data_IF_754412586397
#
_entry.id   IF_754412586397
#
_cell.length_a   1.000
_cell.length_b   1.000
_cell.length_c   1.000
_cell.angle_alpha   90.00
_cell.angle_beta   90.00
_cell.angle_gamma   90.00
#
_symmetry.space_group_name_H-M   'P 1'
#
loop_
_entity.id
_entity.type
_entity.pdbx_description
1 polymer ?
#
# COMPACT_ATOMS: atom_id res chain seq x y z
N UNK A 1 20.64 -20.07 15.06
CA UNK A 1 19.37 -19.25 14.60
C UNK A 1 19.38 -17.96 14.51
N UNK A 2 19.73 -16.92 13.85
CA UNK A 2 20.16 -16.07 13.67
C UNK A 2 18.54 -14.72 13.23
N UNK A 3 18.30 -14.53 14.66
CA UNK A 3 17.44 -13.65 14.66
C UNK A 3 16.84 -13.00 13.48
N UNK A 4 15.87 -12.56 12.48
CA UNK A 4 16.09 -11.96 11.29
C UNK A 4 15.69 -10.03 11.24
N UNK A 5 16.07 -9.91 12.61
CA UNK A 5 16.09 -8.60 12.92
C UNK A 5 17.04 -7.43 12.21
N UNK A 6 18.00 -8.20 11.83
CA UNK A 6 19.17 -7.64 11.21
C UNK A 6 19.08 -7.01 9.55
N UNK A 7 18.16 -7.83 8.88
CA UNK A 7 18.04 -7.89 7.34
C UNK A 7 16.60 -6.68 7.08
N UNK A 8 17.59 -6.25 5.86
CA UNK A 8 17.05 -5.12 5.29
C UNK A 8 15.74 -5.14 4.74
N UNK A 9 14.37 -4.18 4.53
CA UNK A 9 13.29 -4.86 3.82
C UNK A 9 13.53 -3.84 2.88
N UNK A 10 13.71 -5.10 1.48
CA UNK A 10 14.07 -4.42 0.04
C UNK A 10 12.70 -4.57 -0.88
N UNK A 11 12.49 -3.51 -1.66
CA UNK A 11 11.23 -3.59 -2.44
C UNK A 11 11.50 -3.05 -3.85
N UNK A 12 11.38 -3.94 -5.27
CA UNK A 12 11.85 -3.76 -6.69
C UNK A 12 10.27 -3.53 -6.74
N UNK A 13 9.75 -2.55 -7.87
CA UNK A 13 8.99 -2.41 -8.33
C UNK A 13 8.72 -3.00 -9.61
N UNK A 14 7.90 -3.84 -10.41
CA UNK A 14 7.26 -4.05 -11.71
C UNK A 14 6.25 -3.84 -12.65
N UNK A 15 6.13 -3.83 -13.45
CA UNK A 15 5.01 -2.96 -14.65
C UNK A 15 5.02 -4.50 -15.51
N UNK A 16 4.06 -3.99 -16.03
CA UNK A 16 3.27 -4.73 -17.32
C UNK A 16 2.74 -3.53 -18.26
N UNK A 17 3.41 -3.92 -19.85
CA UNK A 17 2.83 -2.61 -20.50
C UNK A 17 3.02 -0.92 -20.20
N UNK A 18 3.92 -0.77 -19.32
CA UNK A 18 3.94 0.22 -18.57
C UNK A 18 3.39 0.98 -17.36
N UNK A 19 2.18 -0.05 -17.26
CA UNK A 19 1.40 0.25 -16.01
C UNK A 19 2.17 -0.77 -14.97
N UNK A 20 2.35 0.00 -13.52
CA UNK A 20 2.87 -0.51 -12.44
C UNK A 20 1.37 -1.82 -12.26
N UNK A 21 2.27 -3.04 -11.62
CA UNK A 21 1.83 -4.09 -11.20
C UNK A 21 1.86 -5.06 -9.77
N UNK A 22 2.63 -4.16 -9.11
CA UNK A 22 2.86 -4.42 -8.03
C UNK A 22 5.01 -4.55 -7.71
N UNK A 23 4.85 -4.79 -6.58
CA UNK A 23 6.41 -5.31 -5.54
C UNK A 23 6.46 -6.17 -5.30
N UNK A 24 8.22 -6.78 -5.56
CA UNK A 24 8.78 -7.87 -5.27
C UNK A 24 9.07 -7.13 -3.23
N UNK A 25 8.60 -8.01 -2.49
CA UNK A 25 9.39 -7.59 -0.97
C UNK A 25 10.67 -8.54 -0.98
N UNK A 26 11.44 -8.24 -0.76
CA UNK A 26 12.62 -9.40 -0.75
C UNK A 26 13.59 -8.75 1.14
N UNK A 27 14.18 -9.51 1.82
CA UNK A 27 14.24 -9.75 2.85
C UNK A 27 14.11 -10.45 4.26
N UNK A 28 12.95 -9.53 4.70
CA UNK A 28 11.60 -9.73 5.37
C UNK A 28 10.95 -8.52 5.11
N UNK A 29 9.13 -9.14 5.85
CA UNK A 29 8.19 -8.24 5.93
C UNK A 29 8.48 -7.23 7.30
N UNK A 30 8.25 -6.11 6.97
CA UNK A 30 7.52 -5.15 7.69
C UNK A 30 6.99 -5.67 8.52
N UNK A 31 7.71 -5.22 10.21
CA UNK A 31 6.90 -5.77 11.59
C UNK A 31 6.17 -5.04 12.33
N UNK A 32 6.58 -3.43 11.96
CA UNK A 32 5.93 -2.54 12.72
C UNK A 32 5.35 -1.38 11.70
N UNK A 33 4.29 -0.51 12.62
CA UNK A 33 3.40 0.65 12.00
C UNK A 33 4.21 1.12 10.91
N UNK A 34 5.61 2.12 11.59
CA UNK A 34 6.45 2.30 11.37
C UNK A 34 7.01 2.18 10.04
N UNK A 35 7.65 0.57 9.98
CA UNK A 35 8.18 0.30 8.59
C UNK A 35 7.00 0.07 7.68
N UNK A 36 6.21 -0.33 7.85
CA UNK A 36 4.67 -0.40 6.89
C UNK A 36 4.78 1.21 6.55
N UNK A 37 4.92 2.50 6.83
CA UNK A 37 5.11 3.66 6.69
C UNK A 37 6.15 3.68 6.03
N UNK A 38 7.14 3.07 6.18
CA UNK A 38 8.01 3.50 5.14
C UNK A 38 8.21 2.66 3.86
N UNK A 39 7.59 1.69 3.81
CA UNK A 39 7.10 0.72 2.68
C UNK A 39 6.43 1.97 1.58
N UNK A 40 5.15 2.25 2.55
CA UNK A 40 4.46 3.20 2.01
C UNK A 40 4.69 4.17 0.92
N UNK A 41 6.16 4.93 2.17
CA UNK A 41 6.97 6.26 1.33
C UNK A 41 7.40 5.69 0.19
N UNK A 42 8.04 4.80 0.06
CA UNK A 42 8.73 4.25 -1.26
C UNK A 42 8.01 3.67 -2.11
N UNK A 43 6.38 2.88 -1.81
CA UNK A 43 5.82 2.94 -2.80
C UNK A 43 5.07 4.01 -3.72
N UNK A 44 4.40 5.30 -2.96
CA UNK A 44 4.22 6.40 -3.05
C UNK A 44 5.13 7.07 -4.07
N UNK A 45 6.52 7.08 -3.91
CA UNK A 45 7.30 7.72 -4.69
C UNK A 45 7.31 6.99 -6.13
N UNK A 46 7.40 5.62 -6.10
CA UNK A 46 6.89 5.12 -7.43
C UNK A 46 5.60 5.76 -7.96
N UNK A 47 4.74 5.80 -7.55
CA UNK A 47 3.18 6.43 -7.80
C UNK A 47 3.15 7.61 -8.63
N UNK A 48 4.27 8.45 -7.85
CA UNK A 48 4.57 9.67 -8.40
C UNK A 48 5.23 10.15 -9.65
N UNK A 49 5.97 8.55 -10.44
CA UNK A 49 5.89 8.91 -11.86
C UNK A 49 4.92 8.77 -12.50
N UNK A 50 5.16 9.54 -13.66
CA UNK A 50 3.94 9.78 -14.45
C UNK A 50 4.15 8.57 -15.46
N UNK A 51 2.88 8.17 -15.68
CA UNK A 51 2.53 7.09 -16.32
C UNK A 51 2.01 5.75 -15.77
N UNK A 52 2.83 5.82 -14.38
CA UNK A 52 3.19 4.59 -13.91
C UNK A 52 1.78 3.95 -13.56
N UNK A 53 0.81 4.86 -12.66
CA UNK A 53 -0.53 4.39 -12.58
C UNK A 53 -1.92 5.64 -13.64
N UNK A 54 -2.55 5.13 -14.07
CA UNK A 54 -3.61 5.71 -14.82
C UNK A 54 -4.41 6.24 -13.93
N UNK A 55 -4.84 6.20 -12.63
CA UNK A 55 -6.07 6.10 -11.70
C UNK A 55 -5.68 5.37 -10.31
N UNK A 56 -6.09 5.52 -9.06
CA UNK A 56 -6.50 5.07 -8.06
C UNK A 56 -6.42 3.82 -7.83
N UNK A 57 -4.90 3.36 -7.25
CA UNK A 57 -5.00 1.29 -7.78
C UNK A 57 -5.10 0.90 -6.48
N UNK A 58 -5.35 -0.47 -5.94
CA UNK A 58 -5.92 -0.88 -4.78
C UNK A 58 -4.54 -1.92 -4.74
N UNK A 59 -3.23 -2.19 -4.05
CA UNK A 59 -2.57 -3.46 -3.72
C UNK A 59 -2.89 -3.88 -2.79
N UNK A 60 -2.94 -5.40 -2.52
CA UNK A 60 -2.90 -6.79 -1.83
C UNK A 60 -1.73 -7.37 -1.52
N UNK A 61 -1.15 -6.84 -0.42
CA UNK A 61 -0.13 -8.24 -0.11
C UNK A 61 -0.41 -9.64 0.19
N UNK A 62 0.36 -10.21 -0.48
CA UNK A 62 0.48 -11.76 -0.68
C UNK A 62 1.75 -12.15 -0.31
N UNK A 63 1.93 -12.98 1.00
CA UNK A 63 2.85 -13.61 1.15
C UNK A 63 2.81 -14.85 0.55
N UNK A 64 2.05 -15.90 -0.40
CA UNK A 64 2.42 -16.86 -1.56
C UNK A 64 3.58 -16.47 -2.39
N UNK A 65 4.44 -16.88 -2.53
CA UNK A 65 5.77 -17.03 -3.25
C UNK A 65 5.01 -17.79 -5.08
N UNK A 66 5.76 -17.11 -5.86
CA UNK A 66 4.93 -17.74 -7.00
C UNK A 66 6.12 -19.06 -7.08
N UNK A 67 5.86 -20.09 -8.08
CA UNK A 67 6.92 -21.40 -8.15
C UNK A 67 8.40 -21.09 -8.54
N UNK A 68 8.72 -20.14 -9.15
CA UNK A 68 10.15 -19.40 -9.40
C UNK A 68 10.42 -17.90 -8.89
N UNK A 69 10.35 -17.64 -7.43
CA UNK A 69 10.74 -16.64 -6.99
C UNK A 69 12.73 -15.85 -7.24
N UNK A 70 12.80 -14.79 -7.00
CA UNK A 70 13.65 -14.42 -7.07
C UNK A 70 14.66 -14.52 -5.73
N UNK A 71 15.98 -15.09 -5.55
CA UNK A 71 16.33 -15.28 -4.08
C UNK A 71 16.16 -14.35 -3.10
N UNK A 72 15.43 -14.90 -1.73
CA UNK A 72 15.33 -13.71 -1.02
C UNK A 72 13.74 -12.96 -0.83
N UNK A 73 13.16 -13.25 -1.93
CA UNK A 73 11.68 -12.86 -1.86
C UNK A 73 10.65 -13.32 -0.95
N UNK A 74 10.45 -12.51 -0.59
CA UNK A 74 9.63 -12.75 0.79
C UNK A 74 7.97 -12.69 0.91
N UNK A 75 7.76 -12.25 -0.13
CA UNK A 75 6.69 -12.13 -0.80
C UNK A 75 6.22 -10.89 -2.05
N UNK A 76 5.18 -10.39 -1.82
CA UNK A 76 4.43 -9.45 -3.16
C UNK A 76 3.53 -8.71 -2.21
N UNK A 77 3.65 -6.97 -2.93
CA UNK A 77 2.25 -6.44 -2.62
C UNK A 77 2.02 -6.49 -4.43
N UNK A 78 0.47 -6.91 -4.71
CA UNK A 78 -0.04 -7.17 -6.17
C UNK A 78 -0.80 -5.96 -6.28
N UNK A 79 -0.89 -5.30 -7.71
CA UNK A 79 -2.55 -4.97 -8.04
C UNK A 79 -3.62 -5.75 -8.62
N UNK A 80 -4.30 -5.44 -7.71
CA UNK A 80 -5.72 -6.11 -7.27
C UNK A 80 -6.77 -5.81 -8.33
N UNK A 81 -7.12 -4.03 -8.59
CA UNK A 81 -7.75 -3.61 -9.09
C UNK A 81 -7.87 -1.95 -9.35
N UNK A 82 -8.94 -1.23 -9.65
CA UNK A 82 -8.89 0.51 -9.27
C UNK A 82 -10.08 0.12 -8.36
N UNK A 83 -10.30 1.86 -7.69
CA UNK A 83 -11.54 1.89 -6.96
C UNK A 83 -12.77 1.97 -7.59
N UNK A 84 -12.38 2.95 -8.66
CA UNK A 84 -13.56 3.17 -9.92
C UNK A 84 -13.06 2.34 -11.23
N UNK A 85 -14.47 2.58 -11.63
CA UNK A 85 -14.15 1.67 -13.76
C UNK A 85 -14.69 0.12 -13.45
N UNK A 86 -13.74 0.07 -14.88
CA UNK A 86 -14.30 -1.55 -15.27
C UNK A 86 -13.36 -2.19 -14.45
N UNK A 87 -12.14 -1.98 -14.08
CA UNK A 87 -11.46 -3.00 -13.27
C UNK A 87 -11.47 -2.49 -11.32
N UNK A 88 -12.65 -2.21 -11.20
CA UNK A 88 -12.76 -1.63 -9.58
C UNK A 88 -12.86 -3.11 -9.01
N UNK A 89 -12.51 -2.24 -7.37
CA UNK A 89 -12.62 -3.92 -6.57
C UNK A 89 -13.92 -4.14 -6.40
N UNK A 90 -14.63 -5.45 -5.86
CA UNK A 90 -15.75 -4.91 -5.35
C UNK A 90 -15.65 -4.59 -4.05
N UNK A 91 -16.71 -4.18 -2.84
CA UNK A 91 -17.02 -4.37 -1.57
C UNK A 91 -16.80 -6.19 -1.47
N UNK A 92 -16.09 -6.70 -0.45
CA UNK A 92 -16.18 -7.46 0.63
C UNK A 92 -15.02 -8.78 -0.68
N UNK A 93 -14.04 -8.06 -1.54
CA UNK A 93 -13.24 -8.69 -2.08
C UNK A 93 -12.05 -9.85 -1.62
N UNK A 94 -11.78 -9.24 -0.44
CA UNK A 94 -10.83 -10.03 0.66
C UNK A 94 -11.60 -10.67 1.88
N UNK A 95 -12.53 -10.90 1.90
CA UNK A 95 -14.01 -10.99 3.04
C UNK A 95 -13.58 -12.31 3.08
N UNK A 96 -13.70 -13.59 1.95
CA UNK A 96 -12.97 -14.83 2.45
C UNK A 96 -11.10 -15.11 2.96
N UNK A 97 -10.49 -14.12 2.26
CA UNK A 97 -8.53 -13.90 2.61
C UNK A 97 -8.71 -12.83 2.69
N UNK A 98 -8.51 -12.34 3.65
CA UNK A 98 -7.76 -11.23 4.56
C UNK A 98 -6.12 -10.92 4.27
N UNK A 99 -5.39 -10.06 3.59
CA UNK A 99 -4.33 -9.92 3.44
C UNK A 99 -4.30 -9.16 4.62
N UNK A 100 -2.70 -9.19 4.74
CA UNK A 100 -1.90 -8.91 5.84
C UNK A 100 -1.64 -7.46 6.12
N UNK A 101 -1.48 -6.99 5.15
CA UNK A 101 -1.89 -5.24 4.87
C UNK A 101 -2.68 -5.03 3.29
N UNK A 102 -3.27 -3.46 2.80
CA UNK A 102 -3.78 -3.31 2.15
C UNK A 102 -3.03 -1.91 1.72
N UNK A 103 -2.42 -1.45 0.37
CA UNK A 103 -2.37 -0.49 0.13
C UNK A 103 -3.37 0.41 -0.94
N UNK A 104 -3.98 1.86 -0.91
CA UNK A 104 -4.18 2.52 -1.81
C UNK A 104 -3.44 3.20 -2.52
N UNK A 105 -3.00 3.79 -3.59
CA UNK A 105 -1.57 4.79 -3.91
C UNK A 105 -2.77 5.45 -5.26
N UNK A 106 -3.01 6.59 -5.13
CA UNK A 106 -3.20 7.78 -5.80
C UNK A 106 -2.31 8.16 -6.50
N UNK A 107 -2.17 8.18 -8.10
CA UNK A 107 -1.65 8.88 -9.45
C UNK A 107 -1.48 10.69 -8.60
N UNK A 108 -0.54 11.43 -9.11
CA UNK A 108 -0.39 12.86 -9.02
C UNK A 108 -1.82 13.58 -9.90
N UNK A 109 -2.65 12.72 -10.33
CA UNK A 109 -3.25 13.10 -11.38
C UNK A 109 -5.05 13.07 -10.55
N UNK A 110 -4.74 12.36 -9.51
CA UNK A 110 -5.97 12.13 -8.74
C UNK A 110 -5.66 12.06 -7.18
N UNK A 111 -4.48 12.78 -7.07
CA UNK A 111 -4.07 13.26 -5.65
C UNK A 111 -4.44 15.01 -4.96
N UNK A 112 -4.96 14.95 -4.58
CA UNK A 112 -5.43 16.86 -3.55
C UNK A 112 -4.14 16.87 -3.02
N UNK A 113 -3.07 17.58 -3.10
CA UNK A 113 -2.13 17.57 -2.24
C UNK A 113 -2.68 18.85 -0.66
N UNK A 114 -2.08 18.05 -0.02
CA UNK A 114 -2.08 18.90 1.90
C UNK A 114 -1.44 20.17 1.82
N UNK A 115 -0.57 20.76 0.93
CA UNK A 115 -0.30 22.10 0.42
C UNK A 115 -0.11 22.43 -0.61
N UNK A 116 -0.48 23.84 -1.43
CA UNK A 116 -0.92 24.05 -2.15
C UNK A 116 0.07 24.24 -3.37
N UNK A 117 2.01 24.34 -2.77
CA UNK A 117 3.02 24.40 -3.90
C UNK A 117 3.60 22.68 -3.94
N UNK A 118 2.65 21.67 -3.48
CA UNK A 118 2.85 20.20 -3.77
C UNK A 118 2.01 19.66 -4.99
N UNK A 119 1.54 20.74 -5.96
CA UNK A 119 0.71 20.54 -7.01
C UNK A 119 1.17 19.48 -8.20
N UNK A 120 0.56 17.84 -7.97
CA UNK A 120 1.35 16.86 -8.65
C UNK A 120 2.11 15.90 -8.10
N UNK A 121 2.01 16.17 -6.37
CA UNK A 121 2.04 15.14 -5.52
C UNK A 121 1.48 14.10 -5.84
N UNK A 122 1.83 12.54 -5.56
CA UNK A 122 1.03 11.44 -5.46
C UNK A 122 0.70 11.28 -3.56
N UNK A 123 0.10 10.38 -3.33
CA UNK A 123 -0.39 10.10 -2.42
C UNK A 123 -0.61 8.33 -2.01
N UNK A 124 -0.50 7.92 -1.17
CA UNK A 124 -1.53 6.70 -0.59
C UNK A 124 -1.48 6.16 0.56
N UNK A 125 -2.10 5.15 1.44
CA UNK A 125 -2.91 4.87 2.57
C UNK A 125 -2.55 3.46 2.54
N UNK A 126 -1.95 2.83 3.42
CA UNK A 126 -1.58 1.32 4.09
C UNK A 126 -2.12 1.23 4.83
N UNK A 127 -3.57 -0.20 4.91
CA UNK A 127 -4.53 -0.17 6.00
C UNK A 127 -3.63 -1.46 6.55
N UNK A 128 -3.58 -2.10 7.77
CA UNK A 128 -2.88 -2.95 8.32
C UNK A 128 -4.31 -3.64 9.49
N UNK A 129 -5.43 -4.60 8.55
CA UNK A 129 -6.22 -4.89 9.46
C UNK A 129 -5.61 -5.69 10.82
N UNK A 130 -6.77 -4.99 11.78
CA UNK A 130 -6.61 -5.70 12.59
C UNK A 130 -7.57 -6.59 13.44
N UNK A 131 -8.13 -7.03 14.81
CA UNK A 131 -9.31 -7.84 14.89
C UNK A 131 -9.70 -7.42 16.57
N UNK A 132 -10.63 -6.21 16.04
CA UNK A 132 -10.90 -5.06 17.25
C UNK A 132 -11.53 -6.19 18.30
N UNK A 133 -12.47 -7.43 17.68
CA UNK A 133 -12.89 -7.98 18.64
C UNK A 133 -12.48 -8.55 19.50
N UNK A 134 -10.86 -9.05 19.04
CA UNK A 134 -10.06 -9.44 20.05
C UNK A 134 -8.79 -8.34 20.63
N UNK A 135 -9.53 -6.97 20.36
CA UNK A 135 -8.16 -6.22 21.01
C UNK A 135 -7.47 -5.60 20.44
N UNK A 136 -7.32 -6.09 18.94
CA UNK A 136 -6.31 -5.47 17.76
C UNK A 136 -6.63 -4.61 16.89
N UNK A 137 -6.12 -3.31 17.29
CA UNK A 137 -6.97 -2.53 16.52
C UNK A 137 -6.53 -2.40 15.33
N UNK A 138 -6.91 -1.84 14.50
CA UNK A 138 -7.39 -1.50 13.01
C UNK A 138 -5.43 -0.54 13.23
N UNK A 139 -4.66 0.07 12.07
CA UNK A 139 -3.68 0.52 11.87
C UNK A 139 -3.07 1.14 10.46
N UNK A 140 -2.45 2.35 10.35
CA UNK A 140 -2.77 2.88 8.79
C UNK A 140 -1.79 3.94 9.26
N UNK A 141 -0.98 4.15 7.56
CA UNK A 141 -0.46 4.95 7.67
C UNK A 141 -1.50 6.07 5.91
N UNK A 142 -0.68 7.20 5.87
CA UNK A 142 -0.62 8.00 5.10
C UNK A 142 0.36 8.62 4.56
N UNK A 143 0.98 8.81 3.23
CA UNK A 143 2.20 9.63 2.69
C UNK A 143 1.57 10.52 1.69
N UNK A 144 2.28 11.32 1.63
CA UNK A 144 2.17 12.42 -0.12
C UNK A 144 3.84 12.52 -0.15
N UNK A 145 3.88 12.50 -1.77
CA UNK A 145 5.34 12.67 -2.16
C UNK A 145 5.29 13.19 -3.70
N UNK A 146 5.90 14.33 -3.90
CA UNK A 146 6.37 15.01 -5.33
C UNK A 146 7.23 14.03 -6.12
N UNK A 147 6.64 14.27 -7.48
CA UNK A 147 7.53 13.72 -8.15
C UNK A 147 9.03 13.52 -8.28
N UNK A 148 9.71 14.66 -7.88
CA UNK A 148 10.71 14.24 -7.14
C UNK A 148 11.66 13.33 -6.38
N UNK A 149 10.38 12.96 -5.45
CA UNK A 149 10.88 11.86 -4.61
C UNK A 149 10.50 12.81 -3.07
N UNK A 150 10.68 13.68 -3.10
CA UNK A 150 10.37 14.52 -1.82
C UNK A 150 8.72 14.16 -1.01
N UNK A 151 9.11 14.07 0.34
CA UNK A 151 7.91 13.78 1.39
C UNK A 151 7.35 14.90 1.56
N UNK A 152 6.06 14.99 1.30
CA UNK A 152 6.32 16.32 2.33
C UNK A 152 4.99 16.17 3.62
N UNK A 153 4.47 14.50 3.08
CA UNK A 153 3.14 14.45 4.55
C UNK A 153 3.74 12.87 4.96
N UNK A 154 3.48 12.99 6.31
CA UNK A 154 4.08 11.29 6.81
C UNK A 154 3.03 11.38 7.65
N UNK A 155 1.68 10.39 8.02
CA UNK A 155 0.99 10.06 9.48
C UNK A 155 1.03 8.58 9.52
N UNK A 156 0.91 8.49 10.49
CA UNK A 156 1.29 6.87 11.27
C UNK A 156 0.30 6.81 12.26
N UNK A 157 -0.79 6.08 12.56
CA UNK A 157 -1.70 6.03 13.47
C UNK A 157 -2.02 4.38 13.98
N UNK A 158 -2.69 4.51 15.29
CA UNK A 158 -2.63 3.08 15.87
C UNK A 158 -4.11 3.05 16.13
N UNK A 159 -5.06 2.48 16.37
CA UNK A 159 -7.06 2.79 16.84
C UNK A 159 -7.56 3.40 15.78
N UNK A 160 -7.13 2.94 14.45
CA UNK A 160 -7.72 4.11 13.19
C UNK A 160 -9.24 3.25 13.57
N UNK A 161 -10.18 4.67 13.53
CA UNK A 161 -11.22 4.14 13.01
C UNK A 161 -11.45 4.49 11.12
N UNK A 162 -11.67 3.10 10.79
CA UNK A 162 -11.65 3.07 9.39
C UNK A 162 -12.63 3.93 8.53
N UNK A 163 -13.79 4.26 8.68
CA UNK A 163 -14.47 5.17 8.78
C UNK A 163 -14.63 6.69 8.57
N UNK A 164 -13.07 6.96 9.25
CA UNK A 164 -13.06 8.34 9.84
C UNK A 164 -11.74 8.61 8.23
N UNK A 165 -11.21 8.39 7.22
CA UNK A 165 -10.38 8.93 6.19
C UNK A 165 -11.04 7.92 5.01
N UNK A 166 -10.92 8.73 3.97
CA UNK A 166 -11.69 7.87 2.60
C UNK A 166 -11.23 6.74 2.17
N UNK A 167 -9.63 6.77 2.18
CA UNK A 167 -8.78 5.94 1.67
C UNK A 167 -9.22 4.73 2.99
N UNK A 168 -8.95 4.82 3.96
CA UNK A 168 -9.35 3.50 5.12
C UNK A 168 -10.49 2.76 5.17
N UNK A 169 -11.81 3.79 4.27
CA UNK A 169 -13.17 3.65 4.30
C UNK A 169 -13.01 2.56 3.02
N UNK A 170 -12.64 2.79 2.33
CA UNK A 170 -12.50 1.90 1.18
C UNK A 170 -11.99 1.07 1.26
N UNK A 171 -10.88 0.85 1.97
CA UNK A 171 -9.73 -0.25 2.48
C UNK A 171 -10.70 -1.31 3.03
N UNK A 172 -11.55 -0.76 4.19
CA UNK A 172 -11.94 -1.60 5.25
C UNK A 172 -13.00 -2.21 4.55
N UNK A 173 -14.11 -1.60 3.57
CA UNK A 173 -14.97 -2.04 2.67
C UNK A 173 -14.67 -2.99 1.83
N UNK A 174 -13.57 -3.29 1.44
CA UNK A 174 -13.10 -4.36 0.42
C UNK A 174 -12.62 -6.02 1.49
N UNK A 175 -12.42 -5.48 3.05
CA UNK A 175 -12.06 -6.80 3.99
C UNK A 175 -13.63 -6.95 4.23
N UNK A 176 -14.49 -6.24 4.61
CA UNK A 176 -15.64 -6.40 5.60
C UNK A 176 -16.62 -7.15 4.49
N UNK A 177 -17.11 -8.28 5.46
CA UNK A 177 -18.29 -9.40 4.20
C UNK A 177 -19.95 -9.15 4.85
#
# INVERSE_FOLDING_TARGET
METGSGRAIEIAPFHSGGALKGFVVSGRWPDSTKEWAQLLMVTVRVASLPGLLSTTTIFGVREELPDEPEPGTVGLVLAEGTVVGESAVPPGYFAERQPPALLMLHPPSETTPSLPECNGAASGCVLLPGLPHLGLEHRAAWVEAESDGTVTSMVSRVGVDPISHPDTAVLAMLLAA
#
